data_IF_464639411642
#
_entry.id   IF_464639411642
#
_cell.length_a   1.000
_cell.length_b   1.000
_cell.length_c   1.000
_cell.angle_alpha   90.00
_cell.angle_beta   90.00
_cell.angle_gamma   90.00
#
_symmetry.space_group_name_H-M   'P 1'
#
loop_
_entity.id
_entity.type
_entity.pdbx_description
1 polymer ?
#
# COMPACT_ATOMS: atom_id res chain seq x y z
N UNK A 1 13.94 32.31 5.50
CA UNK A 1 13.19 31.03 4.67
C UNK A 1 13.95 30.28 5.51
N UNK A 2 12.84 29.36 6.38
CA UNK A 2 13.25 28.37 7.53
C UNK A 2 13.37 27.31 5.93
N UNK A 3 13.97 26.75 5.89
CA UNK A 3 14.08 25.35 5.08
C UNK A 3 14.15 24.14 6.08
N UNK A 4 12.76 23.67 6.70
CA UNK A 4 12.51 22.84 7.18
C UNK A 4 12.61 21.50 6.87
N UNK A 5 13.85 20.73 7.00
CA UNK A 5 14.11 19.13 6.80
C UNK A 5 12.56 18.64 6.54
N UNK A 6 12.20 17.85 5.96
CA UNK A 6 11.01 17.41 5.59
C UNK A 6 10.40 16.70 6.59
N UNK A 7 8.98 16.69 6.76
CA UNK A 7 8.59 16.35 8.17
C UNK A 7 8.29 14.75 8.60
N UNK A 8 8.80 14.58 9.51
CA UNK A 8 8.43 12.88 9.16
C UNK A 8 6.99 12.27 9.03
N UNK A 9 6.16 13.24 9.13
CA UNK A 9 5.07 13.16 8.45
C UNK A 9 4.86 12.73 7.14
N UNK A 10 5.69 13.37 6.28
CA UNK A 10 5.70 12.80 4.70
C UNK A 10 6.23 11.52 4.57
N UNK A 11 6.66 11.24 5.21
CA UNK A 11 7.46 9.69 4.76
C UNK A 11 5.89 8.91 5.76
N UNK A 12 5.97 9.15 7.29
CA UNK A 12 5.42 8.13 7.81
C UNK A 12 3.68 7.77 7.34
N UNK A 13 2.95 9.07 6.78
CA UNK A 13 1.64 8.72 6.70
C UNK A 13 1.55 8.11 5.46
N UNK A 14 2.65 8.32 4.23
CA UNK A 14 2.37 7.73 2.95
C UNK A 14 1.96 5.76 3.51
N UNK A 15 3.62 5.48 4.05
CA UNK A 15 3.91 4.24 4.65
C UNK A 15 2.82 3.59 5.93
N UNK A 16 2.37 4.16 7.15
CA UNK A 16 1.42 3.68 7.36
C UNK A 16 -0.14 3.34 6.55
N UNK A 17 -0.12 4.18 5.30
CA UNK A 17 -1.24 4.01 4.85
C UNK A 17 -1.17 2.76 3.99
N UNK A 18 0.05 2.77 3.03
CA UNK A 18 0.43 2.02 2.58
C UNK A 18 0.15 0.35 3.14
N UNK A 19 0.37 -0.12 4.62
CA UNK A 19 0.80 -0.97 5.44
C UNK A 19 -0.81 -1.29 5.74
N UNK A 20 -1.73 -0.02 6.03
CA UNK A 20 -3.07 -0.51 6.00
C UNK A 20 -3.98 -0.89 5.45
N UNK A 21 -3.59 -0.13 4.31
CA UNK A 21 -4.39 -0.43 2.79
C UNK A 21 -3.73 -2.08 2.47
N UNK A 22 -2.85 -2.14 2.69
CA UNK A 22 -1.87 -3.86 2.42
C UNK A 22 -2.87 -4.62 3.14
N UNK A 23 -3.23 -4.22 4.71
CA UNK A 23 -3.79 -5.27 5.51
C UNK A 23 -5.09 -5.81 5.01
N UNK A 24 -5.88 -4.61 4.63
CA UNK A 24 -7.20 -4.49 4.19
C UNK A 24 -7.23 -5.19 2.98
N UNK A 25 -6.44 -5.34 1.68
CA UNK A 25 -6.64 -5.83 0.95
C UNK A 25 -6.19 -7.60 0.81
N UNK A 26 -5.34 -7.43 2.08
CA UNK A 26 -4.86 -9.26 2.47
C UNK A 26 -6.00 -9.46 2.82
N UNK A 27 -7.06 -9.27 4.07
CA UNK A 27 -7.93 -9.74 4.41
C UNK A 27 -9.63 -9.44 3.83
N UNK A 28 -9.78 -9.21 2.24
CA UNK A 28 -10.67 -8.47 1.40
C UNK A 28 -11.78 -9.74 1.71
N UNK A 29 -10.80 -11.12 2.02
CA UNK A 29 -12.03 -12.67 1.87
C UNK A 29 -12.98 -12.51 3.20
N UNK A 30 -12.47 -11.54 4.33
CA UNK A 30 -12.97 -12.15 5.92
C UNK A 30 -14.11 -10.90 5.97
N UNK A 31 -14.13 -10.04 4.83
CA UNK A 31 -14.99 -9.23 4.59
C UNK A 31 -16.22 -9.80 3.43
N UNK A 32 -15.75 -10.03 2.15
CA UNK A 32 -16.32 -10.97 2.02
C UNK A 32 -17.32 -12.07 2.58
N UNK A 33 -16.76 -12.73 3.34
CA UNK A 33 -17.49 -13.31 4.19
C UNK A 33 -18.68 -13.04 5.27
N UNK A 34 -17.98 -12.01 5.49
CA UNK A 34 -19.21 -11.49 6.51
C UNK A 34 -20.66 -11.16 5.82
N UNK A 35 -20.40 -10.76 4.82
CA UNK A 35 -21.58 -10.07 4.08
C UNK A 35 -22.20 -10.73 2.60
N UNK A 36 -21.13 -11.60 2.56
CA UNK A 36 -21.74 -12.17 0.67
C UNK A 36 -22.05 -13.82 1.42
N UNK A 37 -22.16 -14.23 0.46
CA UNK A 37 -22.72 -16.22 0.17
C UNK A 37 -21.93 -17.02 0.94
N UNK A 38 -22.42 -17.66 1.87
CA UNK A 38 -21.92 -19.13 2.13
C UNK A 38 -20.96 -19.43 1.09
N UNK A 39 -19.58 -19.68 1.52
CA UNK A 39 -18.64 -20.65 0.36
C UNK A 39 -17.76 -21.01 1.51
N UNK A 40 -17.63 -22.02 1.32
CA UNK A 40 -16.40 -23.25 2.52
C UNK A 40 -15.57 -23.21 2.18
N UNK A 41 -14.90 -23.20 0.96
CA UNK A 41 -14.21 -22.79 0.14
C UNK A 41 -13.03 -21.58 0.49
N UNK A 42 -13.80 -20.62 0.21
CA UNK A 42 -12.85 -19.41 0.76
C UNK A 42 -12.77 -19.42 2.62
N UNK A 43 -13.95 -19.99 3.35
CA UNK A 43 -13.94 -19.86 4.46
C UNK A 43 -12.91 -20.39 5.18
N UNK A 44 -12.31 -21.66 4.55
CA UNK A 44 -11.14 -22.87 4.54
C UNK A 44 -9.79 -22.05 4.28
N UNK A 45 -10.08 -21.61 3.17
CA UNK A 45 -8.52 -20.51 2.69
C UNK A 45 -8.41 -18.88 3.85
N UNK A 46 -9.52 -18.40 4.52
CA UNK A 46 -9.35 -17.31 5.20
C UNK A 46 -8.78 -17.67 6.76
N UNK A 47 -8.89 -19.28 6.67
CA UNK A 47 -9.09 -19.57 8.23
C UNK A 47 -7.49 -20.33 8.43
N UNK A 48 -6.95 -20.33 6.96
CA UNK A 48 -5.46 -21.05 6.92
C UNK A 48 -4.67 -19.26 6.63
N UNK A 49 -4.94 -18.67 5.98
CA UNK A 49 -4.40 -16.78 5.67
C UNK A 49 -4.62 -15.62 6.39
N UNK A 50 -5.65 -16.19 7.35
CA UNK A 50 -5.85 -15.05 8.45
C UNK A 50 -4.61 -15.23 9.28
N UNK A 51 -3.95 -13.79 9.54
CA UNK A 51 -2.86 -12.98 10.41
C UNK A 51 -3.58 -13.05 11.60
N UNK A 52 -4.83 -12.51 11.62
CA UNK A 52 -5.11 -12.04 13.77
C UNK A 52 -5.61 -13.16 13.81
N UNK A 53 -5.72 -14.40 14.12
CA UNK A 53 -5.72 -15.17 14.37
C UNK A 53 -5.88 -15.26 16.47
N UNK A 54 -7.28 -15.47 17.12
CA UNK A 54 -7.55 -15.15 18.03
C UNK A 54 -8.57 -14.10 18.31
N UNK A 55 -8.85 -13.20 17.81
CA UNK A 55 -9.86 -12.21 18.01
C UNK A 55 -11.18 -12.56 17.30
N UNK A 56 -12.40 -12.68 18.01
CA UNK A 56 -13.91 -12.87 17.34
C UNK A 56 -14.31 -12.21 16.23
N UNK A 57 -14.48 -12.92 15.76
CA UNK A 57 -14.90 -12.10 14.23
C UNK A 57 -16.49 -11.26 14.37
N UNK A 58 -16.76 -10.01 14.11
CA UNK A 58 -17.74 -9.42 14.32
C UNK A 58 -18.54 -9.24 13.37
N UNK A 59 -20.07 -9.23 13.58
CA UNK A 59 -21.29 -9.26 12.49
C UNK A 59 -21.29 -10.58 11.80
N UNK A 60 -21.16 -11.37 12.81
CA UNK A 60 -21.69 -12.62 12.10
C UNK A 60 -20.46 -13.71 11.32
N UNK A 61 -19.66 -12.53 10.83
CA UNK A 61 -18.91 -13.33 9.93
C UNK A 61 -17.33 -13.00 10.45
N UNK A 62 -16.19 -13.75 9.94
CA UNK A 62 -15.12 -13.84 10.20
C UNK A 62 -13.88 -12.78 10.70
N UNK A 63 -14.28 -11.71 10.18
CA UNK A 63 -13.96 -10.57 10.00
C UNK A 63 -13.36 -9.73 11.62
N UNK A 64 -12.54 -9.26 12.30
CA UNK A 64 -12.45 -9.04 13.12
C UNK A 64 -12.27 -7.46 13.74
N UNK A 65 -12.35 -6.65 14.90
CA UNK A 65 -12.15 -5.74 15.10
C UNK A 65 -10.75 -5.06 14.35
N UNK A 66 -9.60 -5.49 14.20
CA UNK A 66 -9.02 -5.12 13.54
C UNK A 66 -8.57 -5.02 11.85
N UNK A 67 -9.39 -5.62 11.53
CA UNK A 67 -9.74 -5.74 10.08
C UNK A 67 -10.76 -4.62 9.90
N UNK A 68 -11.58 -4.11 11.06
CA UNK A 68 -12.48 -3.12 10.50
C UNK A 68 -12.07 -1.72 10.60
N UNK A 69 -11.50 -1.69 11.83
CA UNK A 69 -10.43 -0.64 12.45
C UNK A 69 -9.78 0.04 11.23
N UNK A 70 -9.00 -1.17 10.35
CA UNK A 70 -7.76 -1.07 9.17
C UNK A 70 -8.63 -0.36 8.34
N UNK A 71 -10.08 -1.00 8.10
CA UNK A 71 -10.59 -0.44 6.62
C UNK A 71 -11.05 0.88 7.02
N UNK A 72 -11.59 0.79 8.42
CA UNK A 72 -11.79 2.83 8.44
C UNK A 72 -10.28 3.24 8.58
N UNK A 73 -9.28 3.17 9.18
CA UNK A 73 -8.53 3.77 8.98
C UNK A 73 -7.80 4.32 8.08
N UNK A 74 -7.71 3.34 6.85
CA UNK A 74 -7.09 3.45 5.35
C UNK A 74 -8.06 4.86 4.61
N UNK A 75 -9.14 5.14 4.80
CA UNK A 75 -9.88 6.36 4.16
C UNK A 75 -9.54 7.38 4.89
N UNK A 76 -9.41 7.47 6.27
CA UNK A 76 -8.72 8.36 7.11
C UNK A 76 -7.06 8.97 6.84
N UNK A 77 -6.33 7.86 6.71
CA UNK A 77 -4.98 7.98 6.45
C UNK A 77 -5.09 8.70 4.66
N UNK A 78 -5.41 8.15 3.82
CA UNK A 78 -5.57 8.90 3.04
C UNK A 78 -5.93 10.45 2.69
N UNK A 79 -6.95 10.77 3.39
CA UNK A 79 -7.55 11.93 3.46
C UNK A 79 -6.41 13.04 4.22
N UNK A 80 -5.69 12.59 5.20
CA UNK A 80 -4.73 13.28 6.33
C UNK A 80 -3.92 13.19 4.77
N UNK A 81 -3.37 12.20 4.20
CA UNK A 81 -1.72 12.11 3.34
C UNK A 81 -2.12 13.03 2.53
N UNK A 82 -3.23 13.30 1.87
CA UNK A 82 -3.53 14.23 0.80
C UNK A 82 -3.59 15.92 1.40
N UNK A 83 -4.06 15.73 2.61
CA UNK A 83 -4.15 17.13 3.22
C UNK A 83 -2.97 17.65 3.78
N UNK A 84 -1.85 16.85 3.65
CA UNK A 84 -0.55 16.99 4.52
C UNK A 84 0.70 16.94 3.33
N UNK A 85 0.28 16.84 2.22
CA UNK A 85 1.20 17.22 1.18
C UNK A 85 1.48 18.48 0.63
N UNK A 86 3.24 18.88 0.99
CA UNK A 86 3.20 20.01 0.72
C UNK A 86 4.20 19.98 -1.11
N UNK A 87 3.54 21.02 -1.36
CA UNK A 87 4.43 21.46 -3.02
C UNK A 87 5.88 21.51 -2.74
N UNK A 88 6.43 20.69 -3.45
CA UNK A 88 8.08 20.95 -4.20
C UNK A 88 7.97 21.89 -4.86
N UNK A 89 9.09 22.65 -5.31
CA UNK A 89 9.72 23.97 -5.74
C UNK A 89 9.43 24.07 -7.27
N UNK A 90 9.42 22.77 -7.90
CA UNK A 90 9.39 22.06 -8.97
C UNK A 90 8.26 21.88 -9.74
N UNK A 91 7.15 22.30 -8.67
CA UNK A 91 5.66 22.04 -9.56
C UNK A 91 4.86 23.18 -10.09
N UNK A 92 4.10 22.80 -10.98
CA UNK A 92 3.14 23.46 -11.63
C UNK A 92 2.36 24.75 -10.48
N UNK A 93 2.34 25.68 -10.84
CA UNK A 93 1.95 26.71 -10.31
C UNK A 93 0.33 27.04 -10.08
N UNK A 94 -0.83 26.29 -10.52
CA UNK A 94 -2.45 25.80 -10.60
C UNK A 94 -2.34 24.65 -9.83
N UNK A 95 -2.78 24.50 -8.27
CA UNK A 95 -3.14 23.41 -8.23
C UNK A 95 -4.61 23.26 -8.44
N UNK A 96 -4.99 22.31 -8.45
CA UNK A 96 -6.11 21.45 -8.37
C UNK A 96 -5.90 20.36 -7.51
N UNK A 97 -7.70 19.97 -6.98
CA UNK A 97 -7.44 18.96 -5.92
C UNK A 97 -6.69 17.72 -6.05
N UNK A 98 -7.00 17.57 -8.14
CA UNK A 98 -6.92 16.08 -7.93
C UNK A 98 -5.15 16.04 -7.86
N UNK A 99 -4.77 17.09 -8.05
CA UNK A 99 -3.30 17.03 -7.91
C UNK A 99 -2.25 16.79 -6.60
N UNK A 100 -3.50 17.16 -5.74
CA UNK A 100 -2.86 16.90 -4.25
C UNK A 100 -2.93 15.28 -4.06
N UNK A 101 -4.01 14.82 -4.99
CA UNK A 101 -3.83 13.48 -4.66
C UNK A 101 -2.65 12.74 -5.67
N UNK A 102 -2.57 13.22 -6.65
CA UNK A 102 -1.51 12.60 -7.60
C UNK A 102 -0.08 12.82 -6.96
N UNK A 103 0.45 13.61 -6.38
CA UNK A 103 1.41 14.53 -5.60
C UNK A 103 1.29 12.88 -4.40
N UNK A 104 0.27 12.54 -3.63
CA UNK A 104 0.32 11.64 -2.73
C UNK A 104 0.16 10.57 -3.29
N UNK A 105 0.18 9.85 -4.16
CA UNK A 105 0.12 8.52 -5.06
C UNK A 105 1.71 8.57 -5.53
N UNK A 106 2.36 9.78 -5.37
CA UNK A 106 3.99 9.46 -6.42
C UNK A 106 4.35 9.66 -5.17
N UNK A 107 4.16 9.55 -3.70
CA UNK A 107 4.61 9.45 -2.34
C UNK A 107 4.25 7.77 -1.99
N UNK A 108 3.19 7.56 -2.33
CA UNK A 108 2.80 5.87 -2.13
C UNK A 108 3.88 5.03 -2.81
N UNK A 109 4.48 5.53 -4.65
CA UNK A 109 5.00 4.99 -4.87
C UNK A 109 6.26 4.83 -4.74
N UNK A 110 6.69 5.87 -4.16
CA UNK A 110 8.18 6.12 -3.40
C UNK A 110 8.24 5.14 -2.29
N UNK A 111 7.55 4.89 -1.64
CA UNK A 111 7.50 3.92 -0.49
C UNK A 111 7.33 2.22 -1.21
N UNK A 112 6.16 2.23 -2.58
CA UNK A 112 6.24 0.87 -2.91
C UNK A 112 8.20 0.47 -3.74
N UNK A 113 8.96 1.99 -4.50
CA UNK A 113 10.54 1.48 -5.05
C UNK A 113 11.13 1.10 -4.02
N UNK A 114 11.22 1.29 -2.02
CA UNK A 114 11.78 0.55 -1.46
C UNK A 114 11.59 -0.49 -1.11
N UNK A 115 10.05 -0.38 -1.30
CA UNK A 115 9.90 -2.37 -0.75
C UNK A 115 10.30 -3.22 -1.72
N UNK A 116 10.08 -3.07 -3.32
CA UNK A 116 10.84 -3.43 -4.39
C UNK A 116 12.16 -3.82 -4.37
N UNK A 117 12.94 -2.74 -3.94
CA UNK A 117 14.30 -2.60 -3.73
C UNK A 117 14.98 -3.82 -3.05
N UNK A 118 13.70 -3.90 -1.76
CA UNK A 118 13.79 -4.98 -0.15
C UNK A 118 14.08 -6.00 -0.78
N UNK A 119 12.69 -6.16 -1.42
CA UNK A 119 12.17 -7.67 -2.20
C UNK A 119 13.62 -8.41 -3.25
N UNK A 120 14.25 -7.43 -3.95
CA UNK A 120 15.03 -7.98 -5.07
C UNK A 120 16.50 -8.23 -4.11
N UNK A 121 16.98 -7.51 -3.31
CA UNK A 121 17.73 -7.43 -2.22
C UNK A 121 17.96 -9.12 -1.76
N UNK A 122 17.00 -9.16 -1.08
CA UNK A 122 16.10 -10.18 -0.89
C UNK A 122 16.14 -11.64 -1.47
N UNK A 123 15.88 -11.43 -2.91
CA UNK A 123 15.77 -12.44 -3.48
C UNK A 123 17.13 -12.72 -4.09
N UNK A 124 18.21 -11.88 -4.37
CA UNK A 124 19.56 -12.09 -4.97
C UNK A 124 20.29 -12.71 -3.84
N UNK A 125 20.06 -12.46 -2.33
CA UNK A 125 21.15 -13.00 -1.23
C UNK A 125 20.21 -14.47 -0.77
N UNK A 126 19.02 -14.75 -1.32
CA UNK A 126 18.59 -15.91 -1.21
C UNK A 126 19.02 -16.99 -2.35
N UNK A 127 19.15 -16.52 -3.50
CA UNK A 127 19.20 -17.03 -4.62
C UNK A 127 20.43 -18.07 -4.69
N UNK A 128 21.74 -16.44 -4.08
CA UNK A 128 22.71 -16.66 -4.65
C UNK A 128 23.80 -17.26 -3.25
N UNK A 129 23.05 -16.99 -2.10
CA UNK A 129 23.78 -17.44 -0.48
C UNK A 129 23.42 -18.72 -0.32
N UNK A 130 21.70 -18.90 -0.28
CA UNK A 130 21.21 -19.97 0.21
C UNK A 130 20.99 -20.82 -0.80
N UNK A 131 21.57 -20.50 -2.26
CA UNK A 131 20.97 -21.63 -3.38
C UNK A 131 19.42 -22.03 -3.53
N UNK A 132 18.28 -21.38 -2.80
CA UNK A 132 17.10 -21.72 -2.96
C UNK A 132 16.17 -20.96 -3.32
N UNK A 133 16.12 -20.42 -4.30
CA UNK A 133 15.26 -19.00 -5.06
C UNK A 133 14.10 -19.55 -5.34
N UNK A 134 13.35 -18.46 -4.62
CA UNK A 134 12.27 -18.38 -3.99
C UNK A 134 11.00 -17.75 -5.11
N UNK A 135 9.70 -18.42 -5.57
CA UNK A 135 9.05 -18.31 -7.18
C UNK A 135 7.91 -17.03 -6.45
N UNK A 136 7.94 -16.80 -5.19
CA UNK A 136 6.84 -15.56 -4.41
C UNK A 136 7.48 -14.34 -4.37
N UNK A 137 8.90 -14.17 -4.40
CA UNK A 137 10.04 -13.15 -4.56
C UNK A 137 10.12 -12.51 -5.81
N UNK A 138 10.15 -13.47 -6.96
CA UNK A 138 9.97 -13.11 -8.41
C UNK A 138 8.37 -12.61 -9.02
N UNK A 139 7.60 -13.43 -8.24
CA UNK A 139 6.57 -12.80 -9.01
C UNK A 139 5.88 -11.45 -8.00
N UNK A 140 6.35 -11.30 -7.11
CA UNK A 140 5.85 -9.98 -6.05
C UNK A 140 6.72 -8.76 -6.63
N UNK A 141 8.04 -8.67 -7.05
CA UNK A 141 8.74 -7.97 -7.73
C UNK A 141 7.93 -7.58 -8.78
N UNK A 142 8.08 -8.60 -9.75
CA UNK A 142 7.23 -8.04 -11.41
C UNK A 142 5.55 -7.58 -11.27
N UNK A 143 5.12 -7.94 -9.65
CA UNK A 143 3.73 -7.34 -9.88
C UNK A 143 4.18 -5.53 -9.39
N UNK A 144 4.82 -5.49 -7.93
CA UNK A 144 5.54 -4.37 -7.68
C UNK A 144 6.16 -3.53 -8.90
N UNK A 145 7.06 -3.79 -10.05
CA UNK A 145 7.33 -3.16 -10.60
C UNK A 145 6.39 -2.47 -11.57
N UNK A 146 5.12 -3.57 -12.53
CA UNK A 146 3.94 -3.04 -12.86
C UNK A 146 3.07 -1.78 -12.41
N UNK A 147 3.07 -2.20 -11.11
CA UNK A 147 2.46 -0.94 -10.27
C UNK A 147 2.96 0.02 -10.11
N UNK A 148 4.18 0.23 -9.98
CA UNK A 148 5.14 1.55 -9.80
C UNK A 148 5.35 1.90 -11.27
N UNK A 149 5.18 1.43 -12.31
CA UNK A 149 5.87 2.09 -13.45
C UNK A 149 4.43 2.58 -14.10
N UNK A 150 3.24 1.68 -13.56
CA UNK A 150 1.69 2.95 -13.41
C UNK A 150 1.74 4.07 -13.22
N UNK A 151 2.31 4.04 -11.34
CA UNK A 151 1.92 4.96 -10.85
C UNK A 151 3.02 5.93 -11.22
N UNK A 152 4.16 6.05 -11.74
CA UNK A 152 5.40 7.08 -12.08
C UNK A 152 4.58 7.42 -13.63
N UNK A 153 3.76 6.67 -14.28
CA UNK A 153 3.27 7.27 -15.19
C UNK A 153 2.04 9.00 -15.15
N UNK A 154 1.79 8.20 -13.78
CA UNK A 154 0.85 9.43 -13.50
C UNK A 154 1.59 10.87 -13.12
N UNK A 155 2.32 10.40 -12.14
CA UNK A 155 3.51 11.77 -11.85
C UNK A 155 4.11 12.37 -12.69
N UNK A 156 4.18 12.06 -13.94
CA UNK A 156 5.57 12.24 -14.76
C UNK A 156 4.27 13.25 -15.89
N UNK A 157 2.90 12.72 -16.01
CA UNK A 157 2.01 13.96 -16.27
C UNK A 157 1.80 14.80 -15.86
N UNK A 158 1.61 14.92 -14.29
CA UNK A 158 1.72 15.90 -13.46
C UNK A 158 3.01 16.91 -13.99
N UNK A 159 3.86 16.29 -13.66
CA UNK A 159 5.16 17.17 -14.56
C UNK A 159 5.45 17.74 -15.86
N UNK A 160 4.29 17.65 -16.83
CA UNK A 160 4.71 17.43 -18.26
C UNK A 160 5.95 16.70 -18.77
N UNK A 161 6.54 15.94 -18.23
CA UNK A 161 7.98 15.33 -18.22
C UNK A 161 7.27 14.21 -19.50
N UNK A 162 7.90 13.81 -20.02
CA UNK A 162 8.23 12.49 -20.97
C UNK A 162 9.10 11.00 -19.95
N UNK A 163 8.22 10.02 -19.65
CA UNK A 163 8.81 8.71 -19.27
C UNK A 163 9.80 8.07 -19.99
#
# INVERSE_FOLDING_TARGET
>A
MDESHGSAVEWLVPLAFSLTFAWVVWQGPGFILTFGPQNDQLAAQFARTDIAKGFDGMFGGPADFIDWGALFLSPVLFVIGVATVRRAPMEFESWRPADRVAVFIGRITMMLIVLLCAVMLYEVFVRYVLEDGTYWANELTLWLAGFTFLCAGLYAMQQRSHI
#
